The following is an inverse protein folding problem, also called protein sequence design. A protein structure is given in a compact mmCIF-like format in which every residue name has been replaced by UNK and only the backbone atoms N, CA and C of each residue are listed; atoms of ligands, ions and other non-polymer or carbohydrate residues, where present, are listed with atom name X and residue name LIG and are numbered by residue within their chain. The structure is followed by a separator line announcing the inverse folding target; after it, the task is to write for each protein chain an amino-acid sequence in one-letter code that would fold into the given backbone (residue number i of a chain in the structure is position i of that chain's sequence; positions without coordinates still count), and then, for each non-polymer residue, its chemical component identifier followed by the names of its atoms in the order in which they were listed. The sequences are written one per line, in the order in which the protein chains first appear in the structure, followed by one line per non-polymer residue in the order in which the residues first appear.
data_IF_263770542594
#
_entry.id   IF_263770542594
#
_cell.length_a   1.000
_cell.length_b   1.000
_cell.length_c   1.000
_cell.angle_alpha   90.00
_cell.angle_beta   90.00
_cell.angle_gamma   90.00
#
_symmetry.space_group_name_H-M   'P 1'
#
loop_
_entity.id
_entity.type
_entity.pdbx_description
1 polymer ?
#
# COMPACT_ATOMS: atom_id res chain seq x y z
N UNK A 1 5.18 -4.49 26.58
CA UNK A 1 4.45 -3.12 26.68
C UNK A 1 4.70 -2.35 25.17
N UNK A 2 6.19 -1.84 25.25
CA UNK A 2 6.94 -0.67 24.01
C UNK A 2 6.33 -1.07 22.85
N UNK A 3 6.44 -2.68 22.65
CA UNK A 3 6.18 -3.22 20.73
C UNK A 3 4.73 -3.29 20.36
N UNK A 4 3.94 -3.57 21.74
CA UNK A 4 2.32 -3.66 20.97
C UNK A 4 1.67 -2.06 21.31
N UNK A 5 2.34 -0.99 21.88
CA UNK A 5 2.11 0.11 22.02
C UNK A 5 2.27 0.50 20.77
N UNK A 6 3.12 0.63 20.05
CA UNK A 6 4.26 0.82 18.44
C UNK A 6 3.06 0.06 17.60
N UNK A 7 2.68 -0.96 17.36
CA UNK A 7 1.86 -2.12 16.82
C UNK A 7 0.53 -1.64 17.06
N UNK A 8 -0.14 -1.47 17.42
CA UNK A 8 -1.38 -0.28 18.09
C UNK A 8 -1.30 0.56 17.20
N UNK A 9 -0.12 1.23 17.30
CA UNK A 9 -0.11 2.52 16.17
C UNK A 9 -0.08 2.67 15.53
N UNK A 10 0.79 1.44 14.56
CA UNK A 10 0.83 1.13 13.14
C UNK A 10 -0.53 0.77 12.39
N UNK A 11 -1.13 0.23 13.60
CA UNK A 11 -2.17 -0.54 13.29
C UNK A 11 -4.21 0.70 12.51
N UNK A 12 -3.69 1.71 13.60
CA UNK A 12 -4.25 2.82 13.69
C UNK A 12 -3.83 3.70 12.63
N UNK A 13 -2.39 4.13 12.18
CA UNK A 13 -2.28 5.02 11.24
C UNK A 13 -1.28 4.57 10.46
N UNK A 14 -1.78 5.59 9.51
CA UNK A 14 -0.95 5.84 7.92
C UNK A 14 0.31 6.43 7.61
N UNK A 15 1.14 5.89 7.37
CA UNK A 15 2.36 6.97 6.66
C UNK A 15 1.58 7.56 5.50
N UNK A 16 1.28 6.68 4.49
CA UNK A 16 1.27 7.31 3.10
C UNK A 16 -0.41 6.32 3.11
N UNK A 17 -1.75 7.73 2.59
CA UNK A 17 -2.25 7.42 2.63
C UNK A 17 -2.65 7.25 0.80
N UNK A 18 -3.42 6.02 0.76
CA UNK A 18 -3.21 4.84 -1.20
C UNK A 18 -4.58 4.52 -1.04
N UNK A 19 -4.80 4.63 -2.72
CA UNK A 19 -5.92 4.02 -3.16
C UNK A 19 -5.93 2.38 -2.66
N UNK A 20 -7.07 1.53 -2.23
CA UNK A 20 -6.98 0.06 -2.13
C UNK A 20 -6.18 -0.27 -0.88
N UNK A 21 -5.52 0.85 0.01
CA UNK A 21 -4.73 0.48 1.42
C UNK A 21 -5.96 -0.44 2.20
N UNK A 22 -5.28 -1.46 2.23
CA UNK A 22 -6.16 -2.76 3.45
C UNK A 22 -5.84 -2.14 5.17
N UNK A 23 -6.48 -0.97 5.24
CA UNK A 23 -5.94 -1.00 6.77
C UNK A 23 -6.84 -2.19 7.14
N UNK A 24 -8.36 -1.62 7.35
CA UNK A 24 -9.14 -2.39 7.73
C UNK A 24 -9.24 -3.79 7.64
N UNK A 25 -8.69 -4.68 6.88
CA UNK A 25 -8.19 -6.24 6.69
C UNK A 25 -6.70 -6.36 7.69
N UNK A 26 -6.16 -5.47 8.15
CA UNK A 26 -5.02 -5.60 8.83
C UNK A 26 -5.29 -6.41 10.24
N UNK A 27 -6.06 -6.59 11.07
CA UNK A 27 -6.58 -7.09 11.58
C UNK A 27 -6.75 -8.50 11.41
N UNK A 28 -7.39 -9.03 10.42
CA UNK A 28 -7.40 -9.81 9.71
C UNK A 28 -6.24 -10.78 9.26
N UNK A 29 -5.52 -9.88 8.08
CA UNK A 29 -4.36 -10.61 7.75
C UNK A 29 -2.74 -10.71 8.89
N UNK A 30 -2.83 -10.01 9.90
CA UNK A 30 -1.98 -10.34 10.54
C UNK A 30 -1.74 -11.81 11.13
N UNK A 31 -2.44 -12.31 11.97
CA UNK A 31 -2.71 -13.78 12.26
C UNK A 31 -2.16 -14.50 11.22
N UNK A 32 -2.48 -14.81 9.89
CA UNK A 32 -2.08 -15.25 8.94
C UNK A 32 -0.23 -15.06 8.67
N UNK A 33 0.60 -14.05 8.92
CA UNK A 33 1.72 -13.66 8.36
C UNK A 33 2.05 -15.27 9.27
N UNK A 34 3.08 -16.09 8.49
CA UNK A 34 3.80 -17.40 8.79
C UNK A 34 5.08 -16.94 9.13
N UNK A 35 6.16 -17.66 9.46
CA UNK A 35 7.06 -17.58 10.23
C UNK A 35 8.30 -17.10 8.96
N UNK A 36 8.86 -16.15 9.09
CA UNK A 36 9.81 -16.03 7.29
C UNK A 36 10.92 -15.34 8.06
N UNK A 37 12.01 -15.01 7.26
CA UNK A 37 13.21 -14.49 7.21
C UNK A 37 13.03 -13.33 6.37
N UNK A 38 12.88 -13.40 5.69
CA UNK A 38 12.51 -12.42 4.12
C UNK A 38 10.86 -11.91 4.07
N UNK A 39 10.75 -10.71 4.89
CA UNK A 39 9.38 -10.17 3.83
C UNK A 39 9.10 -9.25 2.32
N UNK A 40 8.36 -9.67 1.15
CA UNK A 40 8.15 -9.11 0.29
C UNK A 40 6.95 -8.36 0.03
N UNK A 41 7.09 -7.13 0.21
CA UNK A 41 5.60 -6.66 -0.39
C UNK A 41 5.67 -5.95 -1.89
N UNK A 42 4.89 -7.09 -2.38
CA UNK A 42 4.75 -7.19 -3.55
C UNK A 42 4.71 -5.74 -4.80
N UNK A 43 2.99 -5.56 -4.41
CA UNK A 43 2.63 -4.25 -4.12
C UNK A 43 2.27 -2.90 -3.26
N UNK A 44 3.48 -2.65 -2.89
CA UNK A 44 3.68 -1.58 -1.95
C UNK A 44 2.76 -0.88 -1.24
N UNK A 45 1.99 0.21 -2.49
CA UNK A 45 0.84 0.80 -1.85
C UNK A 45 1.47 1.78 -1.03
N UNK A 46 0.50 1.82 0.07
CA UNK A 46 1.18 2.60 1.58
C UNK A 46 1.45 1.56 2.39
N UNK A 47 1.88 0.59 1.73
CA UNK A 47 2.97 -0.21 3.11
C UNK A 47 2.48 -0.52 4.27
N UNK A 48 0.64 -0.44 4.12
CA UNK A 48 0.50 -0.99 5.17
C UNK A 48 0.18 -2.12 6.43
N UNK A 49 0.59 -3.29 5.23
CA UNK A 49 0.63 -5.00 6.29
C UNK A 49 2.27 -4.65 6.91
N UNK A 50 3.55 -3.94 6.10
CA UNK A 50 4.50 -4.02 6.54
C UNK A 50 4.86 -3.17 7.80
N UNK A 51 4.26 -2.04 7.56
CA UNK A 51 4.17 -1.05 8.43
C UNK A 51 3.51 -1.87 10.78
N UNK A 52 2.29 -2.50 10.28
CA UNK A 52 1.87 -3.30 11.12
C UNK A 52 2.02 -4.77 11.38
N UNK A 53 2.85 -5.34 10.81
CA UNK A 53 3.42 -6.66 11.08
C UNK A 53 4.50 -6.98 12.32
N UNK A 54 5.11 -7.12 12.18
CA UNK A 54 6.20 -7.13 13.59
C UNK A 54 7.54 -7.46 12.51
N UNK A 55 8.17 -6.73 12.81
CA UNK A 55 9.60 -6.84 11.95
C UNK A 55 9.99 -7.54 11.65
N UNK A 56 10.78 -8.72 10.49
CA UNK A 56 11.48 -9.23 9.88
C UNK A 56 13.21 -9.06 9.50
N UNK A 57 14.02 -10.40 9.72
CA UNK A 57 15.38 -9.38 9.59
C UNK A 57 15.85 -8.70 8.66
N UNK A 58 14.49 -9.24 7.19
CA UNK A 58 14.66 -8.64 5.95
C UNK A 58 13.29 -8.65 5.68
N UNK A 59 13.31 -6.76 4.92
CA UNK A 59 12.11 -6.77 4.30
C UNK A 59 12.23 -5.52 3.26
N UNK A 60 11.56 -5.87 2.59
CA UNK A 60 11.26 -5.22 0.86
C UNK A 60 10.56 -4.80 0.47
N UNK A 61 9.91 -3.32 0.34
CA UNK A 61 9.00 -3.20 -0.18
C UNK A 61 9.45 -2.34 -1.88
N UNK A 62 8.24 -3.02 -2.51
CA UNK A 62 8.19 -2.67 -4.24
C UNK A 62 7.04 -2.48 -4.71
N UNK A 63 7.08 -1.51 -5.38
CA UNK A 63 5.75 -0.97 -6.52
C UNK A 63 5.96 -0.57 -7.48
N UNK A 64 5.35 -0.90 -8.44
CA UNK A 64 5.76 -0.63 -9.94
C UNK A 64 5.39 0.93 -10.13
N UNK A 65 4.64 1.30 -9.58
CA UNK A 65 4.31 3.16 -9.24
C UNK A 65 5.78 3.90 -8.94
N UNK A 66 6.54 4.57 -9.70
CA UNK A 66 7.89 5.49 -9.20
C UNK A 66 7.57 6.63 -8.31
N UNK A 67 6.39 6.86 -8.29
CA UNK A 67 6.24 8.69 -7.27
C UNK A 67 6.03 7.41 -5.83
N UNK A 68 5.71 6.19 -5.45
CA UNK A 68 5.39 5.55 -4.38
C UNK A 68 7.22 5.09 -3.60
N UNK A 69 7.44 4.77 -5.13
CA UNK A 69 8.94 3.55 -4.22
C UNK A 69 10.17 5.06 -4.03
N UNK A 70 9.66 6.07 -5.12
CA UNK A 70 10.96 7.45 -5.29
C UNK A 70 10.40 7.99 -3.48
N UNK A 71 9.19 7.94 -3.39
CA UNK A 71 8.61 8.63 -1.47
C UNK A 71 9.35 7.99 -0.69
N UNK A 72 8.59 6.66 -0.45
CA UNK A 72 10.00 5.63 0.52
C UNK A 72 11.39 5.37 0.17
N UNK A 73 11.87 6.40 -0.80
CA UNK A 73 13.30 5.62 -1.26
C UNK A 73 13.79 7.24 0.00
N UNK A 74 13.14 8.75 -0.81
CA UNK A 74 13.53 9.66 -0.02
C UNK A 74 12.97 9.76 1.48
N UNK A 75 12.11 9.53 1.98
CA UNK A 75 11.69 8.71 3.49
C UNK A 75 12.59 8.59 4.27
N UNK A 76 13.70 7.28 3.47
CA UNK A 76 14.54 6.73 4.39
C UNK A 76 15.70 7.49 4.61
N UNK A 77 15.90 8.24 3.39
CA UNK A 77 17.69 8.60 2.92
C UNK A 77 17.80 9.92 2.95
N UNK A 78 16.58 10.60 3.18
CA UNK A 78 16.99 12.52 3.14
C UNK A 78 15.27 13.02 4.25
N UNK A 79 15.09 12.10 5.58
CA UNK A 79 14.23 12.41 6.02
C UNK A 79 14.19 13.50 7.00
N UNK A 80 15.25 14.14 6.99
CA UNK A 80 15.46 15.60 7.98
C UNK A 80 15.24 16.06 7.10
N UNK A 81 15.57 16.76 6.01
CA UNK A 81 15.10 17.55 4.78
C UNK A 81 13.87 17.49 4.45
N UNK A 82 13.14 16.50 3.97
CA UNK A 82 11.90 15.94 3.85
C UNK A 82 10.73 16.52 5.19
N UNK A 83 11.42 15.96 6.10
CA UNK A 83 10.57 16.70 7.51
C UNK A 83 10.71 17.82 7.91
N UNK A 84 11.77 18.77 7.63
CA UNK A 84 11.80 20.05 7.50
C UNK A 84 11.02 20.90 6.72
N UNK A 85 10.74 20.73 5.69
CA UNK A 85 9.75 20.94 4.36
C UNK A 85 8.47 20.90 4.70
N UNK A 86 8.41 19.65 5.55
CA UNK A 86 6.64 19.20 5.73
C UNK A 86 6.15 19.92 6.71
N UNK A 87 7.10 20.28 7.87
CA UNK A 87 6.89 20.82 9.13
C UNK A 87 6.42 22.38 8.23
N UNK A 88 6.91 22.88 7.60
CA UNK A 88 6.22 24.43 7.25
C UNK A 88 5.46 24.55 6.57
N UNK A 89 5.42 23.40 5.19
CA UNK A 89 4.65 23.28 4.57
C UNK A 89 3.06 23.63 4.84
N UNK A 90 2.54 24.86 4.08
CA UNK A 90 0.94 24.55 4.48
C UNK A 90 0.01 24.52 3.76
N UNK A 91 -1.41 24.30 4.37
CA UNK A 91 -2.07 23.69 3.78
C UNK A 91 -2.71 24.71 2.88
N UNK A 92 -2.80 24.73 1.66
CA UNK A 92 -3.01 25.73 0.92
C UNK A 92 -3.67 24.92 -0.64
N UNK A 93 -4.69 25.52 -1.27
CA UNK A 93 -5.16 25.03 -2.48
C UNK A 93 -4.54 25.15 -3.49
N UNK A 94 -3.96 26.90 -3.92
CA UNK A 94 -3.03 26.97 -4.45
C UNK A 94 -1.65 26.15 -4.66
N UNK A 95 -0.99 25.29 -3.67
CA UNK A 95 -0.04 24.66 -3.35
C UNK A 95 -0.55 23.39 -3.90
N UNK A 96 -1.84 23.00 -4.09
CA UNK A 96 -2.02 21.80 -3.72
C UNK A 96 -2.58 22.01 -5.70
N UNK A 97 -3.24 22.97 -5.87
CA UNK A 97 -3.16 22.56 -7.48
C UNK A 97 -2.05 22.51 -8.67
N UNK A 98 -0.79 23.70 -7.82
CA UNK A 98 0.61 23.38 -8.61
C UNK A 98 1.16 22.41 -8.39
N UNK A 99 1.12 21.46 -6.89
CA UNK A 99 1.82 20.32 -7.26
C UNK A 99 0.65 19.37 -8.08
N UNK A 100 -0.32 19.53 -8.12
CA UNK A 100 -1.35 18.36 -9.33
C UNK A 100 -0.78 18.33 -10.74
N UNK A 101 -0.19 19.39 -10.99
CA UNK A 101 0.37 20.00 -12.39
C UNK A 101 1.76 19.49 -12.41
N UNK A 102 2.64 19.45 -11.51
CA UNK A 102 3.95 19.28 -11.59
C UNK A 102 4.36 18.22 -10.40
N UNK A 103 3.54 17.24 -10.13
CA UNK A 103 3.95 16.19 -9.70
C UNK A 103 4.93 15.50 -10.40
N UNK A 104 4.90 15.41 -11.39
CA UNK A 104 6.78 14.34 -12.37
C UNK A 104 7.57 14.97 -12.16
N UNK A 105 7.65 16.55 -11.78
CA UNK A 105 8.56 17.80 -12.08
C UNK A 105 9.48 17.82 -10.90
N UNK A 106 11.12 17.93 -10.95
CA UNK A 106 11.62 18.69 -9.63
C UNK A 106 13.02 17.41 -9.83
N UNK A 107 13.25 17.49 -8.08
CA UNK A 107 14.58 16.73 -8.06
C UNK A 107 13.02 15.52 -7.09
N UNK A 108 14.25 14.48 -6.69
CA UNK A 108 13.31 13.37 -5.88
C UNK A 108 12.81 13.92 -5.02
N UNK A 109 13.37 14.53 -3.75
CA UNK A 109 13.20 15.10 -2.70
C UNK A 109 11.92 15.66 -2.71
N UNK A 110 11.61 16.73 -3.50
CA UNK A 110 10.18 18.01 -4.37
C UNK A 110 9.39 16.75 -4.93
N UNK A 111 9.33 15.87 -5.50
CA UNK A 111 8.51 14.37 -6.12
C UNK A 111 7.94 13.77 -4.83
N UNK A 112 8.65 13.38 -3.87
CA UNK A 112 8.47 13.04 -2.98
C UNK A 112 7.54 14.32 -2.00
N UNK A 113 7.90 14.98 -1.79
CA UNK A 113 6.99 15.90 -0.72
C UNK A 113 5.59 16.17 -1.50
N UNK A 114 5.63 16.11 -2.92
CA UNK A 114 4.32 16.59 -3.56
C UNK A 114 3.82 15.72 -3.35
N UNK A 115 4.16 14.46 -3.32
CA UNK A 115 3.68 13.00 -2.97
C UNK A 115 2.82 12.82 -2.12
N UNK A 116 3.36 13.08 -0.95
CA UNK A 116 3.12 12.78 0.76
C UNK A 116 2.41 14.33 0.82
N UNK A 117 1.75 15.52 0.38
CA UNK A 117 1.44 16.50 0.76
C UNK A 117 0.14 15.97 -0.27
N UNK A 118 0.35 15.59 -1.57
CA UNK A 118 -1.24 15.54 -2.87
C UNK A 118 -2.03 13.81 -1.87
N UNK A 119 -1.38 13.18 -1.12
CA UNK A 119 -2.14 11.85 -0.86
C UNK A 119 -2.52 12.59 0.80
N UNK A 120 -2.32 13.32 1.22
CA UNK A 120 -2.88 14.17 2.39
C UNK A 120 -3.83 15.30 2.33
N UNK A 121 -4.28 16.14 1.38
CA UNK A 121 -4.83 17.08 0.98
C UNK A 121 -6.03 17.10 -0.54
N UNK A 122 -6.01 15.57 -1.08
CA UNK A 122 -6.79 15.60 -2.39
C UNK A 122 -7.27 14.98 -1.08
N UNK A 123 -8.95 14.50 -1.71
CA UNK A 123 -10.48 14.24 -1.77
C UNK A 123 -9.76 12.40 -1.93
N UNK A 124 -10.00 10.96 -1.07
CA UNK A 124 -9.81 10.29 -1.23
C UNK A 124 -8.10 9.50 -1.29
N UNK A 125 -7.40 11.00 -1.31
CA UNK A 125 -6.01 10.26 -1.61
C UNK A 125 -5.43 9.73 -2.98
N UNK A 126 -6.19 10.56 -3.39
CA UNK A 126 -5.76 10.29 -5.26
C UNK A 126 -4.57 11.61 -5.46
N UNK A 127 -3.82 10.67 -5.81
CA UNK A 127 -2.52 11.61 -6.66
C UNK A 127 -2.85 12.40 -8.11
N UNK A 128 -4.11 12.01 -8.31
CA UNK A 128 -4.60 12.53 -9.93
C UNK A 128 -5.77 13.19 -9.47
N UNK A 129 -6.37 14.35 -10.60
CA UNK A 129 -7.08 14.90 -10.15
C UNK A 129 -7.16 15.96 -9.18
N UNK A 130 -8.65 17.25 -9.62
CA UNK A 130 -9.02 17.66 -8.49
C UNK A 130 -9.67 17.88 -8.07
N UNK A 131 -10.12 17.44 -6.97
CA UNK A 131 -11.52 16.83 -6.08
C UNK A 131 -12.27 18.33 -5.62
N UNK A 132 -11.75 19.22 -5.72
CA UNK A 132 -11.84 20.81 -5.62
C UNK A 132 -11.63 21.05 -4.03
N UNK A 133 -11.94 22.53 -3.69
CA UNK A 133 -11.28 23.38 -2.14
C UNK A 133 -12.21 22.20 -1.10
N UNK A 134 -13.26 22.32 -1.46
CA UNK A 134 -14.19 22.18 -0.31
C UNK A 134 -14.22 20.40 0.14
N UNK A 135 -14.02 19.69 -0.63
CA UNK A 135 -13.47 18.33 -0.42
C UNK A 135 -12.18 17.96 0.42
N UNK A 136 -11.39 19.07 -0.02
CA UNK A 136 -9.98 19.24 0.89
C UNK A 136 -9.91 19.54 2.15
N UNK A 137 -10.91 20.69 2.54
CA UNK A 137 -10.91 21.09 3.77
C UNK A 137 -11.32 19.69 5.22
N UNK A 138 -11.71 18.89 4.80
CA UNK A 138 -12.21 17.88 5.95
C UNK A 138 -10.72 17.39 5.85
N UNK A 139 -9.32 17.35 5.29
CA UNK A 139 -7.94 16.84 5.79
C UNK A 139 -7.00 17.75 6.53
N UNK A 140 -7.54 18.91 6.35
CA UNK A 140 -6.71 19.89 7.04
C UNK A 140 -6.23 19.61 8.69
N UNK A 141 -6.83 18.92 9.15
CA UNK A 141 -6.71 18.69 10.65
C UNK A 141 -5.88 17.17 10.48
N UNK A 142 -6.03 16.27 9.54
CA UNK A 142 -5.34 14.70 9.25
C UNK A 142 -3.60 15.30 9.01
N UNK A 143 -3.91 16.35 7.63
CA UNK A 143 -2.52 16.94 7.46
C UNK A 143 -1.70 17.20 8.83
N UNK A 144 -2.28 18.07 9.04
CA UNK A 144 -0.90 19.01 10.42
C UNK A 144 -0.89 17.98 11.41
N UNK A 145 -1.93 16.72 11.79
CA UNK A 145 -1.37 15.98 12.73
C UNK A 145 -0.44 14.99 12.14
N UNK A 146 -0.37 14.89 10.83
CA UNK A 146 0.61 13.61 10.48
C UNK A 146 2.01 14.74 10.65
N UNK A 147 2.25 15.71 10.57
CA UNK A 147 3.23 16.16 10.44
C UNK A 147 4.34 15.52 11.81
N UNK A 148 3.32 15.51 13.11
CA UNK A 148 4.63 15.16 14.31
C UNK A 148 4.39 13.61 14.58
N UNK A 149 3.81 12.46 13.46
CA UNK A 149 4.19 11.16 13.89
C UNK A 149 5.18 10.37 12.84
N UNK A 150 5.95 11.15 11.88
CA UNK A 150 6.55 11.36 11.08
C UNK A 150 8.21 10.40 11.40
N UNK A 151 8.35 10.77 12.31
CA UNK A 151 9.78 10.29 12.92
C UNK A 151 9.65 8.57 13.58
N UNK A 152 8.56 8.01 13.88
CA UNK A 152 7.82 7.01 14.29
C UNK A 152 8.06 6.26 13.18
N UNK A 153 7.45 6.72 12.31
CA UNK A 153 7.52 5.93 10.83
C UNK A 153 8.79 5.92 9.92
N UNK A 154 9.86 6.83 10.56
CA UNK A 154 11.13 6.85 9.91
C UNK A 154 11.76 5.74 10.93
N UNK A 155 11.78 5.48 11.72
CA UNK A 155 12.31 4.08 12.69
C UNK A 155 12.05 3.12 12.22
N UNK A 156 10.84 3.17 12.31
CA UNK A 156 9.93 1.41 11.42
C UNK A 156 10.50 1.25 10.22
N UNK A 157 10.90 2.03 9.11
CA UNK A 157 11.21 1.78 7.77
C UNK A 157 12.30 1.69 7.30
N UNK A 158 13.37 2.30 8.50
CA UNK A 158 14.57 2.73 8.48
C UNK A 158 15.78 2.03 7.63
N UNK A 159 15.37 0.06 7.87
CA UNK A 159 15.70 -0.84 7.55
C UNK A 159 15.23 -1.90 5.97
N UNK A 160 14.17 -1.02 5.73
CA UNK A 160 13.86 -1.58 4.47
C UNK A 160 13.83 -1.25 3.09
N UNK A 161 14.53 -2.50 2.88
CA UNK A 161 14.97 -2.31 1.49
C UNK A 161 13.61 -1.73 -0.09
N UNK A 162 14.06 -0.98 -0.72
CA UNK A 162 13.23 -0.27 -1.62
C UNK A 162 13.50 -0.78 -2.94
N UNK A 163 12.38 -1.03 -3.51
CA UNK A 163 13.11 -1.72 -4.94
C UNK A 163 11.58 -0.92 -5.76
N UNK A 164 11.45 -1.05 -7.12
CA UNK A 164 10.94 -0.14 -8.14
C UNK A 164 10.74 -0.95 -9.13
N UNK A 165 10.27 -2.37 -9.18
CA UNK A 165 10.11 -3.31 -10.29
C UNK A 165 8.57 -3.96 -10.51
N UNK A 166 8.40 -5.12 -11.20
CA UNK A 166 7.39 -5.25 -12.01
C UNK A 166 7.51 -6.69 -11.60
N UNK A 167 6.03 -7.40 -10.74
CA UNK A 167 6.02 -8.50 -10.34
C UNK A 167 7.06 -9.69 -10.77
N UNK A 168 7.20 -9.45 -12.12
CA UNK A 168 7.57 -10.44 -13.27
C UNK A 168 9.03 -10.70 -12.50
N UNK A 169 9.41 -9.68 -12.00
CA UNK A 169 11.06 -9.48 -11.53
C UNK A 169 11.38 -9.72 -9.92
N UNK A 170 10.61 -8.90 -9.36
CA UNK A 170 10.64 -8.88 -7.93
C UNK A 170 10.66 -10.40 -7.50
N UNK A 171 9.47 -10.75 -8.09
CA UNK A 171 9.04 -12.36 -7.38
C UNK A 171 10.28 -13.11 -7.53
N UNK A 172 10.91 -13.72 -8.91
CA UNK A 172 11.76 -14.31 -8.47
C UNK A 172 12.83 -14.25 -8.00
N UNK A 173 13.24 -12.78 -8.16
CA UNK A 173 14.71 -12.31 -7.04
C UNK A 173 14.64 -12.56 -5.65
N UNK A 174 13.63 -12.42 -5.24
CA UNK A 174 13.34 -12.73 -3.89
C UNK A 174 12.93 -13.88 -3.64
N UNK A 175 12.20 -14.91 -4.61
CA UNK A 175 12.13 -16.18 -4.57
C UNK A 175 12.79 -17.54 -3.50
N UNK A 176 12.74 -17.74 -2.26
CA UNK A 176 13.27 -18.87 -1.39
C UNK A 176 12.23 -19.35 -0.41
N UNK A 177 12.53 -20.43 0.07
CA UNK A 177 12.08 -21.25 1.35
C UNK A 177 11.81 -20.24 2.20
N UNK A 178 12.53 -19.51 3.33
CA UNK A 178 12.51 -18.45 4.18
C UNK A 178 11.74 -16.82 3.56
N UNK A 179 11.39 -16.43 2.48
CA UNK A 179 10.54 -15.39 1.96
C UNK A 179 9.31 -16.02 2.27
N UNK A 180 8.68 -15.00 2.59
CA UNK A 180 7.04 -14.46 2.77
C UNK A 180 6.46 -13.38 1.89
N UNK A 181 5.93 -13.60 0.69
CA UNK A 181 5.08 -12.59 0.25
C UNK A 181 3.82 -12.25 0.03
N UNK A 182 3.87 -10.59 0.28
CA UNK A 182 2.46 -10.64 0.35
C UNK A 182 2.24 -9.59 -1.21
N UNK A 183 0.63 -9.99 -1.43
CA UNK A 183 0.21 -9.37 -2.75
C UNK A 183 -0.88 -9.22 -2.65
N UNK A 184 -1.09 -7.94 -3.18
CA UNK A 184 -1.91 -6.96 -3.02
C UNK A 184 -2.23 -5.96 -3.97
N UNK A 185 -2.48 -6.85 -5.53
CA UNK A 185 -2.04 -6.16 -6.98
C UNK A 185 -3.91 -5.25 -7.24
N UNK A 186 -3.73 -4.53 -8.01
CA UNK A 186 -4.64 -3.87 -8.85
C UNK A 186 -5.90 -5.01 -8.97
N UNK A 187 -6.79 -4.91 -8.81
CA UNK A 187 -8.06 -5.41 -9.06
C UNK A 187 -8.71 -5.49 -10.20
N UNK A 188 -9.20 -7.15 -10.68
CA UNK A 188 -9.68 -6.96 -12.32
C UNK A 188 -10.53 -6.03 -12.41
N UNK A 189 -9.90 -5.46 -13.47
CA UNK A 189 -11.19 -4.14 -13.80
C UNK A 189 -12.38 -4.90 -13.63
N UNK A 190 -13.25 -5.44 -14.21
CA UNK A 190 -14.61 -6.18 -14.09
C UNK A 190 -15.10 -6.38 -12.27
N UNK A 191 -14.67 -6.52 -11.55
CA UNK A 191 -14.37 -6.85 -10.13
C UNK A 191 -14.80 -5.55 -9.19
N UNK A 192 -14.31 -3.98 -10.08
CA UNK A 192 -14.60 -3.15 -9.29
C UNK A 192 -15.36 -2.65 -10.09
N UNK A 193 -16.20 -1.23 -8.54
CA UNK A 193 -16.83 -0.14 -9.00
C UNK A 193 -16.58 0.65 -9.45
N UNK A 194 -15.22 1.30 -9.65
CA UNK A 194 -14.67 2.42 -10.08
C UNK A 194 -13.61 1.66 -11.33
N UNK A 195 -13.49 2.24 -12.13
CA UNK A 195 -12.45 1.90 -13.78
C UNK A 195 -11.05 2.28 -13.37
N UNK A 196 -11.06 3.52 -12.83
CA UNK A 196 -9.74 4.46 -12.43
C UNK A 196 -9.49 4.63 -11.45
N UNK A 197 -8.19 4.29 -10.63
CA UNK A 197 -7.70 4.23 -9.67
C UNK A 197 -6.27 3.59 -9.29
N UNK A 198 -5.76 2.86 -9.92
CA UNK A 198 -4.18 2.62 -10.10
C UNK A 198 -3.43 3.45 -11.34
N UNK A 199 -2.28 3.95 -11.04
CA UNK A 199 -1.27 4.69 -12.08
C UNK A 199 -1.19 3.41 -12.94
N UNK A 200 -0.56 2.12 -12.34
CA UNK A 200 -1.08 1.37 -13.45
C UNK A 200 -1.68 0.10 -13.39
N UNK A 201 -2.61 -0.48 -14.34
CA UNK A 201 -3.59 -1.27 -14.07
C UNK A 201 -3.26 -2.14 -14.62
N UNK A 202 -4.17 -3.42 -14.49
CA UNK A 202 -3.28 -4.88 -14.89
C UNK A 202 -4.29 -5.21 -15.69
N UNK A 203 -3.55 -6.14 -16.81
CA UNK A 203 -4.58 -6.35 -17.59
C UNK A 203 -4.90 -7.80 -17.24
N UNK A 204 -6.22 -9.17 -17.61
CA UNK A 204 -6.14 -10.11 -17.61
C UNK A 204 -4.81 -11.13 -17.87
N UNK A 205 -4.26 -10.90 -18.62
CA UNK A 205 -2.79 -11.44 -18.98
C UNK A 205 -1.91 -11.37 -18.29
N UNK A 206 -1.63 -10.15 -17.36
CA UNK A 206 -0.87 -9.71 -16.40
C UNK A 206 -1.21 -10.51 -14.87
N UNK A 207 -2.62 -10.75 -14.72
CA UNK A 207 -3.02 -11.61 -13.73
C UNK A 207 -2.80 -13.03 -13.59
N UNK A 208 -2.58 -13.32 -15.44
CA UNK A 208 -2.29 -14.56 -15.32
C UNK A 208 -1.12 -14.90 -15.08
N UNK A 209 0.04 -14.08 -15.99
CA UNK A 209 1.04 -14.45 -15.71
C UNK A 209 1.42 -14.30 -14.22
N UNK A 210 1.21 -13.40 -13.30
CA UNK A 210 0.82 -13.27 -11.77
C UNK A 210 0.80 -14.66 -11.22
N UNK A 211 -0.28 -15.42 -11.68
CA UNK A 211 -0.60 -16.89 -11.38
C UNK A 211 0.05 -17.52 -11.66
N UNK A 212 0.65 -17.77 -12.73
CA UNK A 212 1.23 -18.74 -12.85
C UNK A 212 2.65 -18.09 -12.49
N UNK A 213 3.36 -17.40 -12.09
CA UNK A 213 4.52 -16.51 -11.36
C UNK A 213 3.97 -17.75 -9.50
N UNK A 214 3.18 -17.65 -9.19
CA UNK A 214 3.13 -17.31 -7.97
C UNK A 214 2.84 -18.84 -7.57
N UNK A 215 2.16 -19.70 -8.26
CA UNK A 215 2.07 -21.20 -8.45
C UNK A 215 3.55 -21.89 -8.51
N UNK A 216 4.31 -21.81 -8.58
CA UNK A 216 5.87 -22.39 -9.06
C UNK A 216 6.39 -21.28 -7.75
N UNK A 217 6.42 -21.13 -6.67
CA UNK A 217 7.01 -19.87 -6.01
C UNK A 217 7.56 -21.36 -4.76
N UNK A 218 9.03 -21.21 -4.40
CA UNK A 218 9.40 -21.69 -3.48
C UNK A 218 8.91 -21.13 -2.27
N UNK A 219 8.59 -19.69 -1.79
CA UNK A 219 8.39 -18.99 -0.88
C UNK A 219 6.83 -19.26 -0.45
N UNK A 220 6.95 -18.40 0.96
CA UNK A 220 5.08 -18.17 1.33
C UNK A 220 4.71 -17.37 0.51
N UNK A 221 3.48 -17.51 0.01
CA UNK A 221 2.37 -16.57 -0.45
C UNK A 221 1.14 -16.25 0.29
N UNK A 222 1.09 -14.84 0.38
CA UNK A 222 -0.39 -14.60 0.44
C UNK A 222 -0.92 -13.58 0.04
N UNK A 223 -2.23 -13.69 -0.98
CA UNK A 223 -3.05 -12.98 -2.22
C UNK A 223 -3.79 -12.36 -1.31
N UNK A 224 -4.28 -11.16 -1.16
CA UNK A 224 -5.53 -10.57 -1.07
C UNK A 224 -6.19 -10.31 -3.10
N UNK A 225 -7.50 -10.60 -3.17
CA UNK A 225 -8.18 -10.11 -4.40
C UNK A 225 -9.66 -10.72 -4.14
N UNK A 226 -10.67 -9.84 -5.06
CA UNK A 226 -11.79 -10.04 -5.24
C UNK A 226 -12.11 -11.89 -5.50
N UNK A 227 -13.57 -12.22 -4.86
CA UNK A 227 -13.56 -13.66 -6.15
C UNK A 227 -13.81 -13.68 -7.18
N UNK A 228 -12.82 -14.49 -7.63
CA UNK A 228 -13.06 -14.54 -9.12
C UNK A 228 -12.65 -16.40 -9.83
N UNK A 229 -13.50 -16.17 -10.89
CA UNK A 229 -13.22 -17.96 -11.65
C UNK A 229 -11.24 -17.97 -11.87
N UNK A 230 -10.93 -17.28 -12.63
CA UNK A 230 -9.46 -17.70 -12.73
C UNK A 230 -8.32 -17.48 -11.98
N UNK A 231 -8.84 -16.91 -10.83
CA UNK A 231 -8.14 -17.16 -9.45
C UNK A 231 -8.79 -18.41 -8.74
N UNK A 232 -9.63 -18.60 -8.52
CA UNK A 232 -10.09 -19.93 -8.10
C UNK A 232 -9.82 -21.47 -8.99
N UNK A 233 -9.33 -21.06 -10.78
CA UNK A 233 -9.18 -22.31 -11.25
C UNK A 233 -7.37 -22.38 -10.59
N UNK A 234 -6.67 -21.53 -10.72
CA UNK A 234 -5.36 -21.29 -10.31
C UNK A 234 -4.72 -22.00 -9.18
N UNK A 235 -5.61 -21.10 -8.25
CA UNK A 235 -5.22 -21.15 -6.71
C UNK A 235 -6.30 -22.80 -6.36
N UNK A 236 -6.89 -23.68 -6.83
CA UNK A 236 -7.79 -24.27 -5.99
C UNK A 236 -7.21 -25.44 -5.00
N UNK A 237 -6.06 -25.09 -4.98
CA UNK A 237 -5.11 -26.56 -3.88
C UNK A 237 -4.92 -24.98 -3.22
N UNK A 238 -4.76 -24.04 -2.87
CA UNK A 238 -4.42 -23.37 -1.79
C UNK A 238 -5.34 -22.93 -0.98
N UNK A 239 -5.32 -22.61 0.51
CA UNK A 239 -6.03 -22.27 1.91
C UNK A 239 -7.14 -21.23 1.17
N UNK A 240 -7.98 -21.09 1.17
CA UNK A 240 -8.91 -19.50 0.78
C UNK A 240 -10.02 -19.27 1.96
N UNK A 241 -9.29 -18.29 2.47
CA UNK A 241 -10.16 -17.35 3.70
C UNK A 241 -11.11 -16.17 2.83
N UNK A 242 -12.12 -15.85 3.44
CA UNK A 242 -13.18 -15.04 2.78
C UNK A 242 -13.07 -13.64 4.40
N UNK A 243 -13.41 -12.84 3.94
CA UNK A 243 -13.54 -11.45 4.87
C UNK A 243 -14.66 -10.69 4.28
N UNK A 244 -15.68 -10.52 5.35
CA UNK A 244 -16.87 -9.46 4.85
C UNK A 244 -16.63 -8.12 5.61
N UNK A 245 -16.35 -7.42 4.76
CA UNK A 245 -15.60 -5.82 4.92
C UNK A 245 -17.13 -4.81 4.57
N UNK A 246 -17.53 -4.10 5.59
CA UNK A 246 -18.30 -2.89 5.01
C UNK A 246 -17.55 -1.55 4.81
N UNK A 247 -16.85 -1.36 3.90
CA UNK A 247 -16.35 -0.17 2.90
C UNK A 247 -17.17 1.10 4.03
N UNK A 248 -16.24 2.16 4.12
CA UNK A 248 -16.81 3.40 4.65
C UNK A 248 -16.90 4.40 3.73
N UNK A 249 -16.81 3.92 2.32
CA UNK A 249 -16.41 4.81 1.22
C UNK A 249 -18.19 5.13 0.52
N UNK A 250 -19.13 4.74 1.02
CA UNK A 250 -20.30 4.97 0.00
C UNK A 250 -21.77 5.88 0.75
N UNK A 251 -21.95 6.74 0.22
CA UNK A 251 -23.33 7.51 0.66
C UNK A 251 -24.32 6.70 0.48
N UNK A 252 -24.51 5.08 0.41
CA UNK A 252 -26.01 4.44 0.31
C UNK A 252 -26.30 4.47 1.63
N UNK A 253 -27.65 4.58 1.56
CA UNK A 253 -28.23 3.97 3.00
C UNK A 253 -28.13 2.44 3.70
N UNK A 254 -27.91 1.91 2.33
CA UNK A 254 -27.35 0.40 2.87
C UNK A 254 -25.79 0.26 2.40
N UNK A 255 -24.52 -0.27 3.09
CA UNK A 255 -23.34 -0.26 2.72
C UNK A 255 -23.10 -1.80 2.18
N UNK A 256 -22.79 -1.38 0.87
CA UNK A 256 -22.72 -2.82 0.01
C UNK A 256 -21.44 -3.47 1.00
N UNK A 257 -21.85 -5.01 0.97
CA UNK A 257 -21.10 -5.59 1.47
C UNK A 257 -19.77 -6.36 0.51
N UNK A 258 -18.57 -5.87 1.07
CA UNK A 258 -17.31 -6.49 0.21
C UNK A 258 -17.18 -7.66 1.11
N UNK A 259 -16.69 -8.65 -0.15
CA UNK A 259 -15.90 -9.82 0.54
C UNK A 259 -14.42 -9.74 -0.22
N UNK A 260 -13.84 -9.81 0.80
CA UNK A 260 -12.79 -10.30 0.63
C UNK A 260 -12.05 -10.88 0.66
N UNK A 261 -11.35 -11.84 -0.54
CA UNK A 261 -10.50 -13.26 -0.53
C UNK A 261 -9.22 -13.28 -0.46
N UNK A 262 -8.73 -13.71 0.77
CA UNK A 262 -7.36 -14.11 0.71
C UNK A 262 -6.88 -15.83 0.11
N UNK A 263 -5.89 -15.73 -0.52
CA UNK A 263 -5.37 -17.12 -0.45
C UNK A 263 -4.33 -16.84 -0.33
N UNK A 264 -3.68 -18.74 0.47
CA UNK A 264 -2.65 -18.80 1.21
C UNK A 264 -2.15 -20.30 0.48
N UNK A 265 -0.61 -20.05 0.17
CA UNK A 265 -0.13 -21.56 -0.39
C UNK A 265 0.69 -22.33 0.84
N UNK A 266 0.02 -21.98 2.15
CA UNK A 266 0.78 -22.71 3.30
C UNK A 266 -0.39 -22.77 4.69
N UNK A 267 -0.33 -23.62 5.11
CA UNK A 267 -1.28 -23.83 6.39
C UNK A 267 -1.10 -22.85 7.90
N UNK A 268 -2.28 -21.92 8.36
CA UNK A 268 -2.32 -21.09 9.03
C UNK A 268 -2.79 -21.65 10.76
#
# INVERSE_FOLDING_TARGET
MKSEILQNFYRNRKLLPYWGGKRYLIKHLLPLIPKHYTYVEVFGGGAALLFAKTPSPIEVYNDIDQLLANFFNVFINQFNEFQTIISILPFSDYIRKTYIKTLNTGTALEKAIKTFYLTHTNWGSFLFGDPGLSRALRSLKIYQNKKHILSIFRERIKNVIIENQDFKVIIPKYDNPNTFFYLDPPYLHDTRTRKKGYNNEMSIEDHIKLLELITNAKGKIMLSCYDNPIYQYYLKDWNKLTFRIYPNITPFKQKPVVIETVYLNYEV
#
